data_IF_155194384319
#
_entry.id   IF_155194384319
#
_cell.length_a   1.000
_cell.length_b   1.000
_cell.length_c   1.000
_cell.angle_alpha   90.00
_cell.angle_beta   90.00
_cell.angle_gamma   90.00
#
_symmetry.space_group_name_H-M   'P 1'
#
loop_
_entity.id
_entity.type
_entity.pdbx_description
1 polymer ?
2 polymer ?
3 water ?
#
# COMPACT_ATOMS: atom_id res chain seq x y z
N UNK A 1 -7.80 15.98 -6.00
CA UNK A 1 -8.82 15.89 -4.95
C UNK A 1 -8.25 15.59 -3.58
N UNK A 2 -9.12 15.64 -2.57
CA UNK A 2 -8.92 14.99 -1.28
C UNK A 2 -9.67 13.66 -1.26
N UNK A 3 -8.99 12.61 -0.81
CA UNK A 3 -9.53 11.26 -0.89
C UNK A 3 -9.42 10.60 0.48
N UNK A 4 -10.57 10.23 1.03
CA UNK A 4 -10.66 9.61 2.35
C UNK A 4 -10.50 8.11 2.19
N UNK A 5 -10.40 7.39 3.31
CA UNK A 5 -9.92 6.02 3.25
C UNK A 5 -10.86 5.00 3.90
N UNK A 6 -12.11 5.41 4.06
CA UNK A 6 -13.12 4.48 4.54
C UNK A 6 -13.30 3.38 3.50
N UNK A 7 -12.98 3.69 2.25
CA UNK A 7 -13.03 2.66 1.22
C UNK A 7 -11.71 2.65 0.46
N UNK A 8 -11.40 1.56 -0.24
CA UNK A 8 -10.20 1.43 -1.08
C UNK A 8 -10.03 2.60 -2.06
N UNK A 9 -8.88 3.30 -2.02
CA UNK A 9 -8.63 4.45 -2.91
C UNK A 9 -8.45 4.07 -4.38
N UNK A 10 -9.56 3.75 -5.03
CA UNK A 10 -9.57 3.19 -6.37
C UNK A 10 -9.89 4.29 -7.37
N UNK A 11 -9.18 4.28 -8.49
CA UNK A 11 -9.36 5.32 -9.47
C UNK A 11 -9.36 4.74 -10.86
N UNK A 12 -9.89 5.51 -11.80
CA UNK A 12 -9.73 5.14 -13.19
C UNK A 12 -8.42 5.71 -13.74
N UNK A 13 -7.70 4.88 -14.49
CA UNK A 13 -6.51 5.30 -15.21
C UNK A 13 -6.72 5.03 -16.70
N UNK A 14 -5.97 5.75 -17.53
CA UNK A 14 -5.88 5.48 -18.95
C UNK A 14 -4.43 5.15 -19.23
N UNK A 15 -4.21 3.93 -19.73
CA UNK A 15 -2.90 3.43 -20.10
C UNK A 15 -3.03 2.67 -21.42
N UNK A 16 -2.16 3.00 -22.38
CA UNK A 16 -2.15 2.34 -23.68
C UNK A 16 -3.41 2.54 -24.52
N UNK A 17 -4.20 3.56 -24.19
CA UNK A 17 -5.48 3.78 -24.86
C UNK A 17 -6.65 3.25 -24.06
N UNK A 18 -6.34 2.36 -23.11
CA UNK A 18 -7.34 1.62 -22.33
C UNK A 18 -7.62 2.22 -20.94
N UNK A 19 -8.89 2.20 -20.52
CA UNK A 19 -9.27 2.53 -19.15
C UNK A 19 -9.19 1.31 -18.25
N UNK A 20 -8.67 1.52 -17.04
CA UNK A 20 -8.74 0.51 -16.00
C UNK A 20 -8.93 1.16 -14.63
N UNK A 21 -9.23 0.35 -13.63
CA UNK A 21 -9.33 0.79 -12.26
C UNK A 21 -8.05 0.38 -11.54
N UNK A 22 -7.60 1.23 -10.62
CA UNK A 22 -6.30 1.04 -9.96
C UNK A 22 -6.34 1.58 -8.55
N UNK A 23 -5.52 1.02 -7.67
CA UNK A 23 -5.54 1.38 -6.26
C UNK A 23 -4.36 2.30 -5.96
N UNK A 24 -4.66 3.46 -5.37
CA UNK A 24 -3.62 4.41 -4.98
C UNK A 24 -2.87 3.90 -3.76
N UNK A 25 -1.64 3.47 -3.97
CA UNK A 25 -1.02 2.63 -2.96
C UNK A 25 0.29 3.22 -2.44
N UNK A 26 0.19 3.99 -1.36
CA UNK A 26 1.36 4.61 -0.75
C UNK A 26 2.34 3.61 -0.12
N UNK A 27 1.92 2.35 -0.01
CA UNK A 27 2.79 1.27 0.47
C UNK A 27 3.52 0.48 -0.61
N UNK A 28 3.48 0.98 -1.84
CA UNK A 28 4.21 0.38 -2.95
C UNK A 28 5.23 1.37 -3.52
N UNK A 29 6.48 0.94 -3.65
CA UNK A 29 7.50 1.77 -4.29
C UNK A 29 7.18 1.92 -5.78
N UNK A 30 6.53 0.90 -6.34
CA UNK A 30 6.38 0.77 -7.78
C UNK A 30 4.93 0.58 -8.15
N UNK A 31 4.71 0.72 -9.45
CA UNK A 31 3.42 0.61 -10.09
C UNK A 31 3.36 -0.75 -10.80
N UNK A 32 2.37 -1.56 -10.47
CA UNK A 32 2.29 -2.93 -10.97
C UNK A 32 0.88 -3.15 -11.49
N UNK A 33 0.70 -3.36 -12.79
CA UNK A 33 -0.62 -3.63 -13.34
C UNK A 33 -0.85 -5.09 -13.69
N UNK A 34 -2.10 -5.51 -13.54
CA UNK A 34 -2.55 -6.80 -14.04
C UNK A 34 -2.04 -7.08 -15.44
N UNK A 35 -2.03 -8.36 -15.81
CA UNK A 35 -1.59 -8.78 -17.13
C UNK A 35 -2.38 -8.05 -18.21
N UNK A 36 -1.67 -7.49 -19.19
CA UNK A 36 -2.25 -6.73 -20.30
C UNK A 36 -1.16 -6.54 -21.35
N UNK A 37 -1.53 -6.14 -22.56
CA UNK A 37 -0.51 -5.79 -23.56
C UNK A 37 -0.12 -4.32 -23.49
N UNK A 38 1.18 -4.05 -23.46
CA UNK A 38 1.66 -2.69 -23.60
C UNK A 38 2.71 -2.65 -24.69
N UNK A 39 2.69 -1.58 -25.51
CA UNK A 39 3.67 -1.42 -26.58
C UNK A 39 5.01 -0.89 -26.06
N UNK A 40 6.09 -1.35 -26.68
CA UNK A 40 7.44 -0.93 -26.32
C UNK A 40 8.30 -2.12 -25.96
N UNK A 41 9.54 -1.85 -25.59
CA UNK A 41 10.40 -2.92 -25.11
C UNK A 41 10.17 -3.08 -23.61
N UNK A 42 10.24 -4.33 -23.14
CA UNK A 42 10.18 -4.62 -21.72
C UNK A 42 11.32 -5.50 -21.25
N UNK A 43 11.71 -5.29 -20.00
CA UNK A 43 12.73 -6.11 -19.36
C UNK A 43 12.06 -6.96 -18.29
N UNK A 44 12.47 -8.23 -18.17
CA UNK A 44 12.01 -9.11 -17.09
C UNK A 44 12.53 -8.63 -15.74
N UNK A 45 11.65 -8.62 -14.74
CA UNK A 45 12.07 -8.25 -13.39
C UNK A 45 11.28 -9.02 -12.35
N UNK A 46 11.76 -8.94 -11.12
CA UNK A 46 11.06 -9.54 -10.00
C UNK A 46 10.84 -8.45 -8.97
N UNK A 47 9.67 -8.49 -8.33
CA UNK A 47 9.37 -7.64 -7.17
C UNK A 47 8.79 -8.51 -6.07
N UNK A 48 8.69 -7.96 -4.87
CA UNK A 48 8.13 -8.71 -3.74
C UNK A 48 7.13 -7.88 -2.96
N UNK A 49 6.34 -8.55 -2.14
CA UNK A 49 5.39 -7.88 -1.26
C UNK A 49 5.02 -8.83 -0.14
N UNK A 50 3.79 -8.76 0.34
CA UNK A 50 3.33 -9.74 1.32
C UNK A 50 2.99 -11.02 0.56
N UNK A 51 3.51 -12.15 1.03
CA UNK A 51 3.25 -13.42 0.36
C UNK A 51 4.37 -13.76 -0.59
N UNK A 52 5.30 -12.83 -0.78
CA UNK A 52 6.56 -13.12 -1.47
C UNK A 52 6.77 -12.35 -2.76
N UNK A 53 7.60 -12.96 -3.61
CA UNK A 53 8.13 -12.37 -4.84
C UNK A 53 7.44 -12.85 -6.13
N UNK A 54 7.23 -11.94 -7.08
CA UNK A 54 6.66 -12.30 -8.38
C UNK A 54 7.55 -11.88 -9.54
N UNK A 55 7.34 -12.50 -10.70
CA UNK A 55 8.00 -12.10 -11.95
C UNK A 55 7.12 -11.12 -12.73
N UNK A 56 7.73 -10.06 -13.24
CA UNK A 56 6.98 -9.01 -13.93
C UNK A 56 7.67 -8.52 -15.21
N UNK A 57 6.91 -7.88 -16.10
CA UNK A 57 7.51 -7.17 -17.23
C UNK A 57 7.68 -5.69 -16.86
N UNK A 58 8.89 -5.17 -17.03
CA UNK A 58 9.14 -3.74 -16.80
C UNK A 58 9.13 -2.90 -18.09
N UNK A 59 8.17 -1.98 -18.15
CA UNK A 59 8.11 -0.95 -19.19
C UNK A 59 8.52 0.40 -18.60
N UNK A 60 9.56 1.00 -19.18
CA UNK A 60 9.99 2.33 -18.77
C UNK A 60 9.31 3.39 -19.61
N UNK A 61 9.22 4.60 -19.06
CA UNK A 61 8.71 5.79 -19.74
C UNK A 61 7.34 5.63 -20.42
N UNK A 62 6.45 4.90 -19.76
CA UNK A 62 5.07 4.75 -20.23
C UNK A 62 4.22 5.91 -19.74
N UNK A 63 3.53 6.61 -20.66
CA UNK A 63 2.55 7.59 -20.21
C UNK A 63 1.29 6.93 -19.63
N UNK A 64 0.77 7.52 -18.56
CA UNK A 64 -0.46 7.04 -17.96
C UNK A 64 -1.19 8.25 -17.40
N UNK A 65 -2.51 8.20 -17.45
CA UNK A 65 -3.33 9.29 -16.94
C UNK A 65 -4.10 8.78 -15.73
N UNK A 66 -4.03 9.53 -14.63
CA UNK A 66 -4.52 9.07 -13.34
C UNK A 66 -5.47 10.12 -12.78
N UNK A 67 -6.77 9.91 -12.93
CA UNK A 67 -7.75 10.85 -12.39
C UNK A 67 -7.47 12.22 -13.03
N UNK A 68 -7.27 12.21 -14.35
CA UNK A 68 -6.97 13.42 -15.12
C UNK A 68 -5.54 13.92 -15.02
N UNK A 69 -4.70 13.28 -14.21
CA UNK A 69 -3.33 13.77 -14.03
C UNK A 69 -2.31 12.98 -14.82
N UNK A 70 -1.43 13.68 -15.51
CA UNK A 70 -0.49 13.01 -16.39
C UNK A 70 0.79 12.53 -15.68
N UNK A 71 1.12 11.26 -15.87
CA UNK A 71 2.39 10.73 -15.43
C UNK A 71 3.04 10.01 -16.61
N UNK A 72 4.36 9.87 -16.54
CA UNK A 72 5.13 9.07 -17.48
C UNK A 72 6.26 8.45 -16.68
N UNK A 73 6.23 7.13 -16.52
CA UNK A 73 7.18 6.47 -15.64
C UNK A 73 7.20 4.98 -15.86
N UNK A 74 8.00 4.30 -15.05
CA UNK A 74 8.08 2.85 -15.13
C UNK A 74 6.78 2.20 -14.67
N UNK A 75 6.30 1.24 -15.45
CA UNK A 75 5.07 0.51 -15.15
C UNK A 75 5.36 -1.00 -15.23
N UNK A 76 4.91 -1.76 -14.23
CA UNK A 76 5.21 -3.19 -14.18
C UNK A 76 3.93 -3.97 -14.44
N UNK A 77 4.03 -5.03 -15.25
CA UNK A 77 2.88 -5.87 -15.59
C UNK A 77 3.09 -7.34 -15.16
N UNK A 78 2.13 -7.87 -14.39
CA UNK A 78 2.24 -9.26 -13.94
C UNK A 78 1.06 -9.73 -13.12
N UNK A 79 1.17 -10.92 -12.49
CA UNK A 79 0.10 -11.49 -11.66
C UNK A 79 -0.12 -10.81 -10.30
N UNK A 80 -0.30 -9.50 -10.29
CA UNK A 80 -0.73 -8.78 -9.09
C UNK A 80 -2.23 -9.01 -8.97
N UNK A 81 -2.74 -9.21 -7.74
CA UNK A 81 -4.19 -9.29 -7.55
C UNK A 81 -5.00 -8.06 -7.97
N UNK A 82 -4.40 -6.87 -7.92
CA UNK A 82 -5.07 -5.59 -8.15
C UNK A 82 -4.11 -4.65 -8.90
N UNK A 83 -4.64 -3.77 -9.76
CA UNK A 83 -3.79 -2.73 -10.36
C UNK A 83 -3.35 -1.76 -9.29
N UNK A 84 -2.05 -1.47 -9.26
CA UNK A 84 -1.47 -0.74 -8.15
C UNK A 84 -0.68 0.42 -8.71
N UNK A 85 -1.04 1.63 -8.28
CA UNK A 85 -0.25 2.82 -8.51
C UNK A 85 0.66 3.08 -7.29
N UNK A 86 1.97 2.91 -7.49
CA UNK A 86 2.94 3.15 -6.45
C UNK A 86 3.49 4.55 -6.47
N UNK A 87 4.42 4.81 -5.54
CA UNK A 87 4.98 6.15 -5.30
C UNK A 87 5.74 6.74 -6.49
N UNK A 88 6.36 5.90 -7.30
CA UNK A 88 6.98 6.39 -8.52
C UNK A 88 6.06 7.27 -9.38
N UNK A 89 4.77 6.92 -9.48
CA UNK A 89 3.82 7.77 -10.20
C UNK A 89 3.04 8.72 -9.29
N UNK A 90 2.86 8.35 -8.03
CA UNK A 90 2.07 9.19 -7.10
C UNK A 90 2.76 10.51 -6.81
N UNK A 91 4.09 10.47 -6.85
CA UNK A 91 4.92 11.68 -6.72
C UNK A 91 4.77 12.57 -7.93
N UNK A 92 4.50 11.97 -9.09
CA UNK A 92 4.43 12.73 -10.33
C UNK A 92 3.15 13.54 -10.41
N UNK A 93 2.07 13.03 -9.83
CA UNK A 93 0.79 13.74 -9.85
C UNK A 93 0.61 14.63 -8.61
N UNK A 94 1.63 14.66 -7.76
CA UNK A 94 1.69 15.53 -6.59
C UNK A 94 0.89 15.04 -5.41
N UNK A 95 0.86 13.72 -5.27
CA UNK A 95 0.16 13.07 -4.17
C UNK A 95 0.91 13.20 -2.83
N UNK A 96 0.17 13.57 -1.78
CA UNK A 96 0.68 13.54 -0.41
C UNK A 96 -0.32 12.88 0.54
N UNK A 97 0.20 12.42 1.67
CA UNK A 97 -0.58 11.96 2.80
C UNK A 97 -0.72 13.11 3.78
N UNK A 98 -1.96 13.30 4.24
CA UNK A 98 -2.29 14.40 5.13
C UNK A 98 -3.16 13.99 6.30
N UNK A 99 -2.79 14.43 7.50
CA UNK A 99 -3.64 14.28 8.68
C UNK A 99 -3.18 15.20 9.80
N UNK B 1 0.31 16.22 10.11
CA UNK B 1 1.39 16.59 9.20
C UNK B 1 1.06 16.36 7.72
N UNK B 2 1.94 16.84 6.84
CA UNK B 2 1.88 16.50 5.44
C UNK B 2 3.11 15.67 5.07
N UNK B 3 2.87 14.44 4.65
CA UNK B 3 3.92 13.52 4.25
C UNK B 3 3.93 13.38 2.73
N UNK B 4 5.04 13.77 2.12
CA UNK B 4 5.29 13.52 0.70
C UNK B 4 5.77 12.09 0.44
N UNK B 5 5.73 11.68 -0.83
CA UNK B 5 5.95 10.30 -1.18
C UNK B 5 7.24 10.02 -1.95
N UNK B 6 8.20 10.95 -1.90
CA UNK B 6 9.55 10.68 -2.46
C UNK B 6 10.14 9.46 -1.79
N UNK B 7 9.88 9.34 -0.49
CA UNK B 7 10.38 8.22 0.29
C UNK B 7 9.18 7.44 0.84
N UNK B 8 9.41 6.18 1.21
CA UNK B 8 8.41 5.42 1.92
C UNK B 8 7.93 6.23 3.11
N UNK B 9 6.60 6.45 3.21
CA UNK B 9 5.99 7.28 4.26
C UNK B 9 6.01 6.58 5.63
N UNK B 10 7.17 6.58 6.26
CA UNK B 10 7.34 5.91 7.55
C UNK B 10 7.08 6.86 8.72
N UNK B 11 6.39 6.35 9.73
CA UNK B 11 6.10 7.12 10.93
C UNK B 11 6.48 6.32 12.17
N UNK B 12 6.51 7.01 13.30
CA UNK B 12 6.61 6.36 14.60
C UNK B 12 5.22 6.07 15.14
N UNK B 13 5.06 4.84 15.60
CA UNK B 13 3.86 4.42 16.30
C UNK B 13 4.22 3.96 17.71
N UNK B 14 3.23 4.02 18.59
CA UNK B 14 3.34 3.42 19.91
C UNK B 14 2.32 2.29 19.97
N UNK B 15 2.81 1.07 20.20
CA UNK B 15 1.92 -0.07 20.36
C UNK B 15 2.42 -1.07 21.41
N UNK B 16 1.48 -1.59 22.20
CA UNK B 16 1.78 -2.52 23.28
C UNK B 16 2.93 -2.06 24.16
N UNK B 17 2.92 -0.77 24.49
CA UNK B 17 4.05 -0.12 25.16
C UNK B 17 5.39 -0.21 24.45
N UNK B 18 5.39 -0.19 23.11
CA UNK B 18 6.63 -0.11 22.35
C UNK B 18 6.60 1.02 21.33
N UNK B 19 7.76 1.63 21.08
CA UNK B 19 7.93 2.53 19.95
C UNK B 19 8.41 1.75 18.72
N UNK B 20 7.90 2.12 17.55
CA UNK B 20 8.11 1.37 16.31
C UNK B 20 7.93 2.25 15.07
N UNK B 21 8.68 1.96 14.02
CA UNK B 21 8.43 2.60 12.73
C UNK B 21 7.47 1.77 11.89
N UNK B 22 6.53 2.46 11.24
CA UNK B 22 5.57 1.79 10.38
C UNK B 22 5.25 2.58 9.11
N UNK B 23 4.78 1.85 8.11
CA UNK B 23 4.46 2.42 6.81
C UNK B 23 2.99 2.82 6.74
N UNK B 24 2.73 4.04 6.30
CA UNK B 24 1.35 4.46 6.08
C UNK B 24 0.90 3.94 4.73
N UNK B 25 -0.05 3.00 4.74
CA UNK B 25 -0.24 2.17 3.56
C UNK B 25 -1.68 2.24 3.10
N UNK B 26 -1.96 3.10 2.11
CA UNK B 26 -3.31 3.22 1.55
C UNK B 26 -3.72 1.99 0.76
N UNK B 27 -2.76 1.12 0.46
CA UNK B 27 -3.01 -0.11 -0.29
C UNK B 27 -3.38 -1.31 0.58
N UNK B 28 -3.41 -1.09 1.89
CA UNK B 28 -3.65 -2.15 2.86
C UNK B 28 -5.00 -1.95 3.55
N UNK B 29 -5.88 -2.94 3.46
CA UNK B 29 -7.15 -2.88 4.20
C UNK B 29 -6.89 -2.88 5.70
N UNK B 30 -5.96 -3.73 6.12
CA UNK B 30 -5.71 -4.04 7.52
C UNK B 30 -4.33 -3.56 7.95
N UNK B 31 -4.06 -3.65 9.25
CA UNK B 31 -2.80 -3.25 9.84
C UNK B 31 -1.98 -4.49 10.21
N UNK B 32 -0.76 -4.57 9.70
CA UNK B 32 0.05 -5.77 9.90
C UNK B 32 1.37 -5.38 10.53
N UNK B 33 1.60 -5.84 11.75
CA UNK B 33 2.85 -5.55 12.44
C UNK B 33 3.74 -6.78 12.46
N UNK B 34 5.04 -6.54 12.46
CA UNK B 34 6.04 -7.60 12.58
C UNK B 34 5.85 -8.41 13.85
N UNK B 35 6.33 -9.65 13.84
CA UNK B 35 6.17 -10.54 14.98
C UNK B 35 6.45 -9.84 16.30
N UNK B 36 5.47 -9.90 17.20
CA UNK B 36 5.58 -9.32 18.53
C UNK B 36 4.59 -10.02 19.46
N UNK B 37 4.95 -10.06 20.73
CA UNK B 37 4.22 -10.84 21.71
C UNK B 37 3.12 -10.06 22.42
N UNK B 38 2.17 -9.54 21.65
CA UNK B 38 0.99 -8.90 22.21
C UNK B 38 0.28 -9.79 23.22
N UNK B 39 -0.03 -9.23 24.41
CA UNK B 39 -0.95 -9.95 25.28
C UNK B 39 -2.36 -9.74 24.75
N UNK B 40 -3.21 -10.75 24.90
CA UNK B 40 -4.59 -10.63 24.46
C UNK B 40 -5.02 -11.89 23.75
N UNK B 41 -6.33 -12.06 23.63
CA UNK B 41 -6.92 -13.11 22.82
C UNK B 41 -6.72 -12.78 21.34
N UNK B 42 -6.62 -13.82 20.51
CA UNK B 42 -6.50 -13.62 19.07
C UNK B 42 -7.11 -14.76 18.27
N UNK B 43 -7.41 -14.49 17.00
CA UNK B 43 -7.79 -15.54 16.07
C UNK B 43 -6.84 -15.57 14.86
N UNK B 44 -6.71 -16.75 14.22
CA UNK B 44 -5.89 -16.85 13.01
C UNK B 44 -6.51 -16.18 11.79
N UNK B 45 -5.66 -15.58 10.97
CA UNK B 45 -6.13 -14.99 9.73
C UNK B 45 -5.15 -15.23 8.59
N UNK B 46 -5.69 -15.27 7.38
CA UNK B 46 -4.86 -15.27 6.19
C UNK B 46 -5.09 -13.94 5.50
N UNK B 47 -4.00 -13.31 5.10
CA UNK B 47 -4.05 -12.07 4.33
C UNK B 47 -3.19 -12.18 3.09
N UNK B 48 -3.65 -11.53 2.02
CA UNK B 48 -3.02 -11.67 0.73
C UNK B 48 -2.28 -10.42 0.32
N UNK B 49 -1.25 -10.65 -0.49
CA UNK B 49 -0.64 -9.60 -1.27
C UNK B 49 -0.14 -10.07 -2.63
N UNK B 50 0.76 -9.28 -3.19
CA UNK B 50 1.38 -9.53 -4.48
C UNK B 50 1.70 -11.00 -4.73
N UNK B 51 2.33 -11.67 -3.77
CA UNK B 51 2.87 -12.99 -4.06
C UNK B 51 2.18 -14.18 -3.41
N UNK B 52 1.08 -13.93 -2.71
CA UNK B 52 0.36 -14.98 -2.02
C UNK B 52 -0.15 -14.54 -0.66
N UNK B 53 -0.29 -15.50 0.24
CA UNK B 53 -0.90 -15.23 1.53
C UNK B 53 0.04 -15.58 2.64
N UNK B 54 -0.07 -14.84 3.74
CA UNK B 54 0.53 -15.26 4.99
C UNK B 54 -0.50 -15.36 6.11
N UNK B 55 -0.22 -16.26 7.04
CA UNK B 55 -0.98 -16.39 8.28
C UNK B 55 -0.54 -15.34 9.27
N UNK B 56 -1.51 -14.71 9.92
CA UNK B 56 -1.23 -13.73 10.96
C UNK B 56 -2.16 -13.98 12.14
N UNK B 57 -1.87 -13.35 13.28
CA UNK B 57 -2.77 -13.41 14.42
C UNK B 57 -3.56 -12.10 14.44
N UNK B 58 -4.88 -12.20 14.54
CA UNK B 58 -5.71 -11.01 14.65
C UNK B 58 -6.01 -10.67 16.11
N UNK B 59 -5.62 -9.47 16.52
CA UNK B 59 -5.99 -8.93 17.84
C UNK B 59 -7.00 -7.79 17.68
N UNK B 60 -8.10 -7.83 18.41
CA UNK B 60 -9.09 -6.76 18.30
C UNK B 60 -8.96 -5.74 19.42
N UNK B 61 -9.52 -4.55 19.22
CA UNK B 61 -9.56 -3.52 20.26
C UNK B 61 -8.20 -3.15 20.83
N UNK B 62 -7.20 -3.06 19.95
CA UNK B 62 -5.84 -2.77 20.39
C UNK B 62 -5.62 -1.27 20.26
N UNK B 63 -5.37 -0.61 21.40
CA UNK B 63 -4.99 0.81 21.37
C UNK B 63 -3.62 1.02 20.70
N UNK B 64 -3.53 2.07 19.90
CA UNK B 64 -2.29 2.38 19.19
C UNK B 64 -2.16 3.90 18.99
N UNK B 65 -0.93 4.39 18.96
CA UNK B 65 -0.72 5.80 18.73
C UNK B 65 0.18 6.04 17.52
N UNK B 66 -0.34 6.79 16.55
CA UNK B 66 0.38 7.05 15.32
C UNK B 66 0.77 8.53 15.26
N UNK B 67 2.07 8.78 15.41
CA UNK B 67 2.61 10.14 15.41
C UNK B 67 1.77 11.09 16.27
N UNK B 68 1.55 10.69 17.52
CA UNK B 68 0.81 11.49 18.49
C UNK B 68 -0.70 11.35 18.42
N UNK B 69 -1.21 10.73 17.36
CA UNK B 69 -2.65 10.55 17.21
C UNK B 69 -3.08 9.18 17.75
N UNK B 70 -4.03 9.19 18.68
CA UNK B 70 -4.49 7.95 19.29
C UNK B 70 -5.57 7.28 18.44
N UNK B 71 -5.53 5.95 18.40
CA UNK B 71 -6.54 5.16 17.72
C UNK B 71 -6.63 3.83 18.43
N UNK B 72 -7.61 3.02 18.04
CA UNK B 72 -7.81 1.71 18.66
C UNK B 72 -8.56 0.78 17.71
N UNK B 73 -7.97 -0.36 17.39
CA UNK B 73 -8.68 -1.29 16.53
C UNK B 73 -7.93 -2.59 16.31
N UNK B 74 -8.19 -3.20 15.16
CA UNK B 74 -7.62 -4.50 14.86
C UNK B 74 -6.22 -4.38 14.31
N UNK B 75 -5.35 -5.24 14.83
CA UNK B 75 -3.96 -5.30 14.42
C UNK B 75 -3.64 -6.76 14.12
N UNK B 76 -3.06 -7.02 12.96
CA UNK B 76 -2.63 -8.37 12.61
C UNK B 76 -1.14 -8.47 12.87
N UNK B 77 -0.70 -9.61 13.41
CA UNK B 77 0.70 -9.79 13.75
C UNK B 77 1.24 -11.03 13.06
N UNK B 78 2.29 -10.87 12.27
CA UNK B 78 2.81 -11.96 11.48
C UNK B 78 4.15 -11.64 10.84
N UNK B 79 4.65 -12.57 9.99
CA UNK B 79 5.96 -12.37 9.39
C UNK B 79 5.90 -11.44 8.18
N UNK B 80 5.60 -10.17 8.45
CA UNK B 80 5.78 -9.07 7.50
C UNK B 80 7.14 -8.40 7.72
N UNK B 81 7.88 -8.11 6.63
CA UNK B 81 9.13 -7.35 6.69
C UNK B 81 8.95 -5.94 7.22
N UNK B 82 7.74 -5.40 7.09
CA UNK B 82 7.50 -4.01 7.45
C UNK B 82 6.22 -3.82 8.24
N UNK B 83 6.29 -2.97 9.26
CA UNK B 83 5.11 -2.57 9.98
C UNK B 83 4.25 -1.76 9.02
N UNK B 84 2.97 -2.13 8.95
CA UNK B 84 2.06 -1.61 7.94
C UNK B 84 0.86 -1.00 8.60
N UNK B 85 0.66 0.30 8.42
CA UNK B 85 -0.57 0.91 8.91
C UNK B 85 -1.62 0.95 7.82
N UNK B 86 -2.64 0.11 7.95
CA UNK B 86 -3.67 -0.04 6.92
C UNK B 86 -4.80 0.94 7.16
N UNK B 87 -5.80 0.89 6.28
CA UNK B 87 -6.89 1.87 6.27
C UNK B 87 -7.78 1.91 7.53
N UNK B 88 -7.96 0.75 8.18
CA UNK B 88 -8.76 0.63 9.40
C UNK B 88 -8.35 1.62 10.50
N UNK B 89 -7.05 1.87 10.60
CA UNK B 89 -6.50 2.87 11.52
C UNK B 89 -6.23 4.24 10.87
N UNK B 90 -5.84 4.26 9.60
CA UNK B 90 -5.63 5.54 8.88
C UNK B 90 -6.88 6.43 8.84
N UNK B 91 -8.06 5.83 8.77
CA UNK B 91 -9.31 6.58 8.86
C UNK B 91 -9.52 7.15 10.25
N UNK B 92 -9.07 6.42 11.27
CA UNK B 92 -9.23 6.84 12.65
C UNK B 92 -8.38 8.08 12.97
N UNK B 93 -7.25 8.23 12.29
CA UNK B 93 -6.38 9.37 12.57
C UNK B 93 -6.62 10.56 11.64
N UNK B 94 -7.64 10.45 10.80
CA UNK B 94 -8.04 11.55 9.92
C UNK B 94 -7.22 11.69 8.66
N UNK B 95 -6.44 10.66 8.34
CA UNK B 95 -5.55 10.65 7.19
C UNK B 95 -6.24 10.63 5.82
N UNK B 96 -5.78 11.48 4.91
CA UNK B 96 -6.30 11.51 3.53
C UNK B 96 -5.19 11.49 2.48
N UNK B 97 -5.56 11.13 1.25
CA UNK B 97 -4.73 11.34 0.05
C UNK B 97 -5.10 12.63 -0.67
N UNK B 98 -4.11 13.45 -0.99
CA UNK B 98 -4.38 14.75 -1.61
C UNK B 98 -3.54 15.04 -2.85
N UNK B 99 -4.20 15.31 -3.97
CA UNK B 99 -3.48 15.65 -5.19
C UNK B 99 -4.26 16.53 -6.17
N UNK C 2 11.96 -3.84 -6.29
CA UNK C 2 11.42 -2.95 -5.21
C UNK C 2 10.33 -3.65 -4.39
N UNK C 3 9.65 -2.89 -3.52
CA UNK C 3 8.72 -3.51 -2.58
C UNK C 3 7.31 -2.89 -2.53
N UNK C 4 6.32 -3.77 -2.49
CA UNK C 4 4.95 -3.45 -2.88
C UNK C 4 3.95 -4.06 -1.88
N UNK C 5 3.53 -3.27 -0.89
CA UNK C 5 2.86 -3.82 0.30
C UNK C 5 1.34 -3.63 0.26
N UNK C 6 0.79 -3.98 -0.89
CA UNK C 6 -0.63 -4.26 -0.97
C UNK C 6 -1.02 -5.32 0.07
N UNK C 7 -2.01 -4.99 0.88
CA UNK C 7 -2.59 -5.95 1.81
C UNK C 7 -4.08 -6.08 1.54
N UNK C 8 -4.46 -7.33 1.30
CA UNK C 8 -5.84 -7.69 1.05
C UNK C 8 -6.37 -8.45 2.28
N UNK C 9 -7.29 -7.80 2.99
CA UNK C 9 -7.74 -8.25 4.30
C UNK C 9 -9.11 -8.92 4.30
#
# INVERSE_FOLDING_TARGET
PQITLWKRPLVTIRIGGQLKEALLNTGADDTVLEEMNLPGKWKPKMIGGIGGFIKVRQYDQIPIEICGHKAIGTVLVGPTPVNIIGRNLLTQIGCTLNF
PQITLWKRPLVTIRIGGQLKEALLNTGADDTVLEEMNLPGKWKPKMIGGIGGFIKVRQYDQIPIEICGHKAIGTVLVGPTPVNIIGRNLLTQIGCTLNF
GAQTFYVDGA
#
